data_IF_180581792045
#
_entry.id   IF_180581792045
#
_cell.length_a   1.000
_cell.length_b   1.000
_cell.length_c   1.000
_cell.angle_alpha   90.00
_cell.angle_beta   90.00
_cell.angle_gamma   90.00
#
_symmetry.space_group_name_H-M   'P 1'
#
loop_
_entity.id
_entity.type
_entity.pdbx_description
1 polymer ?
#
# COMPACT_ATOMS: atom_id res chain seq x y z
N UNK A 1 38.47 15.14 -6.96
CA UNK A 1 38.09 15.69 -5.69
C UNK A 1 36.76 15.91 -6.16
N UNK A 2 35.78 15.89 -6.35
CA UNK A 2 34.54 15.81 -6.61
C UNK A 2 33.87 16.59 -5.42
N UNK A 3 33.52 18.14 -6.18
CA UNK A 3 32.59 18.89 -4.85
C UNK A 3 31.26 18.57 -5.23
N UNK A 4 30.90 17.56 -4.05
CA UNK A 4 29.36 17.57 -3.98
C UNK A 4 28.63 19.10 -4.05
N UNK A 5 28.30 19.12 -5.20
CA UNK A 5 27.42 20.76 -5.46
C UNK A 5 26.56 20.93 -4.63
N UNK A 6 26.26 22.06 -4.29
CA UNK A 6 24.39 22.31 -3.63
C UNK A 6 23.95 21.87 -4.31
N UNK A 7 24.04 22.10 -6.30
CA UNK A 7 22.76 21.45 -6.52
C UNK A 7 22.68 19.62 -6.82
N UNK A 8 23.37 18.77 -6.92
CA UNK A 8 23.27 17.93 -6.37
C UNK A 8 22.89 17.13 -4.85
N UNK A 9 23.47 17.78 -4.22
CA UNK A 9 22.27 17.84 -2.49
C UNK A 9 20.68 18.07 -2.60
N UNK A 10 20.69 19.17 -3.18
CA UNK A 10 18.93 19.74 -3.74
C UNK A 10 18.36 18.57 -4.35
N UNK A 11 19.17 18.10 -5.47
CA UNK A 11 18.51 16.74 -6.06
C UNK A 11 18.08 16.01 -5.43
N UNK A 12 19.18 15.35 -4.85
CA UNK A 12 19.25 14.00 -3.87
C UNK A 12 17.54 14.37 -2.74
N UNK A 13 17.60 15.73 -2.35
CA UNK A 13 16.22 15.87 -1.38
C UNK A 13 15.16 15.96 -1.84
N UNK A 14 15.23 16.38 -3.15
CA UNK A 14 13.68 16.46 -4.02
C UNK A 14 13.37 15.10 -4.45
N UNK A 15 14.29 14.03 -4.87
CA UNK A 15 14.03 12.45 -4.93
C UNK A 15 13.89 11.80 -3.66
N UNK A 16 14.23 11.95 -2.81
CA UNK A 16 14.14 11.91 -1.59
C UNK A 16 12.38 12.03 -1.28
N UNK A 17 11.82 13.19 -1.39
CA UNK A 17 10.69 13.80 -0.71
C UNK A 17 9.52 13.05 -1.83
N UNK A 18 9.90 13.24 -3.09
CA UNK A 18 8.77 12.90 -3.98
C UNK A 18 8.80 11.00 -4.19
N UNK A 19 9.98 10.58 -4.05
CA UNK A 19 9.58 9.38 -4.12
C UNK A 19 8.92 8.40 -2.34
N UNK A 20 8.93 8.85 -1.76
CA UNK A 20 8.51 8.78 -0.24
C UNK A 20 6.77 9.35 -0.36
N UNK A 21 6.87 10.55 -0.75
CA UNK A 21 5.44 10.45 -0.50
C UNK A 21 4.67 9.86 -1.44
N UNK A 22 4.78 9.40 -2.82
CA UNK A 22 4.61 8.06 -3.76
C UNK A 22 4.32 7.30 -3.37
N UNK A 23 5.17 6.45 -2.75
CA UNK A 23 5.61 4.91 -1.73
C UNK A 23 4.37 5.63 -0.55
N UNK A 24 4.25 6.66 -0.09
CA UNK A 24 3.57 6.46 0.86
C UNK A 24 1.71 6.99 0.36
N UNK A 25 1.45 7.05 -0.60
CA UNK A 25 0.29 7.71 -1.10
C UNK A 25 -0.05 6.23 -1.70
N UNK A 26 0.63 5.16 -2.44
CA UNK A 26 0.26 4.05 -2.80
C UNK A 26 -0.11 3.56 -1.67
N UNK A 27 1.03 3.43 -0.35
CA UNK A 27 0.65 2.44 0.42
C UNK A 27 -0.47 2.45 1.49
N UNK A 28 -1.16 4.40 1.53
CA UNK A 28 -2.54 4.67 2.00
C UNK A 28 -3.42 4.05 0.79
N UNK A 29 -3.23 3.89 -0.37
CA UNK A 29 -4.67 3.46 -1.25
C UNK A 29 -4.82 2.14 -1.29
N UNK A 30 -3.50 0.68 -0.63
CA UNK A 30 -3.47 0.01 -0.99
C UNK A 30 -4.49 -0.26 0.50
N UNK A 31 -4.08 0.39 1.51
CA UNK A 31 -4.44 -0.05 3.08
C UNK A 31 -6.22 0.30 3.01
N UNK A 32 -6.41 1.32 2.03
CA UNK A 32 -7.90 1.87 1.79
C UNK A 32 -8.28 0.29 1.12
N UNK A 33 -7.98 -0.11 0.01
CA UNK A 33 -8.50 -0.64 -0.79
C UNK A 33 -8.55 -2.13 -0.23
N UNK A 34 -7.50 -2.86 0.96
CA UNK A 34 -7.74 -3.84 1.46
C UNK A 34 -8.44 -3.70 2.34
N UNK A 35 -9.17 -2.29 3.47
CA UNK A 35 -9.89 -2.18 4.34
C UNK A 35 -11.64 -1.97 3.64
N UNK A 36 -11.80 -1.79 2.68
CA UNK A 36 -13.04 -2.16 2.13
C UNK A 36 -12.89 -3.58 1.01
N UNK A 37 -12.07 -4.34 1.12
CA UNK A 37 -12.05 -5.68 0.98
C UNK A 37 -12.55 -6.47 1.94
N UNK A 38 -11.83 -6.47 3.35
CA UNK A 38 -12.19 -6.92 4.31
C UNK A 38 -13.91 -6.62 4.73
N UNK A 39 -14.14 -5.22 4.57
CA UNK A 39 -15.89 -5.06 4.68
C UNK A 39 -16.61 -5.88 3.98
N UNK A 40 -16.29 -5.90 2.59
CA UNK A 40 -16.72 -6.89 1.69
C UNK A 40 -16.79 -7.94 2.52
N UNK A 41 -16.04 -8.73 2.37
CA UNK A 41 -15.54 -10.34 3.08
C UNK A 41 -17.03 -10.43 3.97
N UNK A 42 -16.92 -9.67 4.97
CA UNK A 42 -17.40 -9.64 6.67
C UNK A 42 -19.17 -9.73 5.67
N UNK A 43 -19.80 -8.52 4.81
CA UNK A 43 -20.74 -8.70 4.19
C UNK A 43 -21.05 -9.88 3.98
N UNK A 44 -20.17 -10.36 2.88
CA UNK A 44 -20.47 -11.46 1.99
C UNK A 44 -20.67 -12.77 3.31
N UNK A 45 -19.83 -13.16 4.34
CA UNK A 45 -20.29 -14.16 5.21
C UNK A 45 -21.45 -13.54 5.83
N UNK A 46 -21.46 -12.53 6.31
CA UNK A 46 -23.05 -12.62 7.21
C UNK A 46 -24.31 -12.61 5.92
N UNK A 47 -24.26 -12.25 5.32
CA UNK A 47 -25.29 -12.71 4.06
C UNK A 47 -25.30 -14.40 4.50
N UNK A 48 -24.52 -14.80 3.71
CA UNK A 48 -23.95 -16.75 4.11
C UNK A 48 -24.63 -16.69 5.02
N UNK A 49 -24.40 -16.21 6.46
CA UNK A 49 -25.46 -17.22 7.77
C UNK A 49 -26.48 -16.81 7.99
N UNK A 50 -26.92 -15.69 7.62
CA UNK A 50 -28.60 -14.95 7.93
C UNK A 50 -29.02 -15.87 6.58
N UNK A 51 -28.84 -16.15 5.75
CA UNK A 51 -29.25 -16.86 4.21
C UNK A 51 -29.61 -18.17 4.51
N UNK A 52 -28.41 -19.03 5.36
CA UNK A 52 -28.48 -20.23 6.04
C UNK A 52 -29.49 -20.48 7.38
N UNK A 53 -29.83 -19.39 7.92
CA UNK A 53 -30.37 -20.11 9.31
C UNK A 53 -31.98 -19.34 9.14
N UNK A 54 -32.33 -18.49 8.08
CA UNK A 54 -33.34 -18.30 7.36
C UNK A 54 -34.26 -19.79 6.55
N UNK A 55 -33.37 -20.45 5.98
CA UNK A 55 -33.78 -21.44 5.00
C UNK A 55 -34.39 -22.58 6.05
N UNK A 56 -34.26 -22.71 7.03
CA UNK A 56 -34.86 -23.43 8.06
C UNK A 56 -36.11 -23.65 8.58
N UNK A 57 -36.68 -22.13 8.38
CA UNK A 57 -37.61 -21.64 8.93
C UNK A 57 -38.84 -21.09 8.45
N UNK A 58 -38.72 -21.33 7.14
CA UNK A 58 -40.26 -20.92 5.81
C UNK A 58 -40.33 -22.19 4.45
N UNK A 59 -41.30 -21.51 4.07
CA UNK A 59 -42.07 -22.73 3.44
C UNK A 59 -41.18 -22.69 2.02
N UNK A 60 -41.26 -23.81 1.48
CA UNK A 60 -40.62 -24.75 -0.07
C UNK A 60 -40.66 -23.32 -1.18
N UNK A 61 -42.11 -22.65 -1.09
CA UNK A 61 -42.18 -21.47 -2.12
C UNK A 61 -40.78 -20.20 -1.96
N UNK A 62 -40.70 -19.81 -0.52
CA UNK A 62 -40.09 -18.22 -0.09
C UNK A 62 -38.52 -19.01 0.00
N UNK A 63 -38.15 -20.32 -0.24
CA UNK A 63 -36.59 -20.90 0.25
C UNK A 63 -35.85 -20.41 -1.56
N UNK A 64 -36.86 -21.11 -2.29
CA UNK A 64 -36.28 -20.94 -3.92
C UNK A 64 -36.45 -19.78 -4.00
N UNK A 65 -37.29 -18.48 -4.13
CA UNK A 65 -36.79 -17.56 -4.27
C UNK A 65 -35.79 -16.73 -3.53
N UNK A 66 -35.34 -17.49 -2.02
CA UNK A 66 -34.37 -16.62 -1.08
C UNK A 66 -33.00 -17.28 -2.01
N UNK A 67 -33.02 -18.46 -2.37
CA UNK A 67 -31.79 -19.07 -2.85
C UNK A 67 -31.78 -18.86 -4.21
N UNK A 68 -32.47 -17.94 -5.14
CA UNK A 68 -31.82 -17.02 -6.58
C UNK A 68 -31.38 -16.41 -6.27
N UNK A 69 -32.19 -15.10 -5.13
CA UNK A 69 -31.83 -14.17 -4.74
C UNK A 69 -29.86 -13.98 -4.02
N UNK A 70 -29.80 -15.06 -3.39
CA UNK A 70 -28.45 -15.51 -2.64
C UNK A 70 -27.54 -15.50 -3.69
N UNK A 71 -27.97 -16.92 -4.59
CA UNK A 71 -27.00 -16.78 -5.80
C UNK A 71 -26.25 -16.06 -6.59
N UNK A 72 -27.36 -15.22 -7.00
CA UNK A 72 -27.15 -13.71 -7.45
C UNK A 72 -26.62 -12.95 -7.31
N UNK A 73 -26.75 -12.15 -5.60
CA UNK A 73 -25.64 -11.34 -5.11
C UNK A 73 -24.01 -12.07 -4.85
N UNK A 74 -24.02 -13.58 -4.52
CA UNK A 74 -23.11 -13.90 -4.50
C UNK A 74 -21.94 -13.80 -5.44
N UNK A 75 -22.39 -14.24 -6.78
CA UNK A 75 -21.77 -14.26 -7.89
C UNK A 75 -21.66 -12.64 -8.30
N UNK A 76 -22.53 -11.56 -7.80
CA UNK A 76 -22.04 -10.12 -7.75
C UNK A 76 -20.82 -10.21 -7.09
N UNK A 77 -20.83 -10.07 -6.18
CA UNK A 77 -19.85 -9.90 -4.55
C UNK A 77 -18.59 -10.59 -5.27
N UNK A 78 -18.54 -11.76 -6.01
CA UNK A 78 -17.62 -12.57 -6.34
C UNK A 78 -16.74 -11.59 -7.07
N UNK A 79 -17.67 -11.05 -8.36
CA UNK A 79 -17.61 -10.78 -9.48
C UNK A 79 -16.44 -9.29 -9.24
N UNK A 80 -17.05 -8.18 -8.14
CA UNK A 80 -16.45 -7.45 -8.08
C UNK A 80 -15.05 -7.61 -7.13
N UNK A 81 -15.01 -8.77 -6.15
CA UNK A 81 -14.04 -8.80 -5.86
C UNK A 81 -12.53 -9.27 -6.86
N UNK A 82 -13.10 -10.40 -7.53
CA UNK A 82 -11.93 -11.06 -8.33
C UNK A 82 -11.99 -10.51 -9.69
N UNK A 83 -12.74 -9.81 -10.32
CA UNK A 83 -12.57 -9.01 -11.66
C UNK A 83 -12.44 -7.34 -11.38
N UNK A 84 -12.59 -6.57 -10.07
CA UNK A 84 -12.15 -5.61 -9.92
C UNK A 84 -11.25 -5.14 -9.49
N UNK A 85 -11.32 -5.42 -7.63
CA UNK A 85 -10.50 -5.42 -6.79
C UNK A 85 -9.33 -5.84 -6.63
N UNK A 86 -9.22 -7.50 -6.49
CA UNK A 86 -7.77 -8.08 -7.10
C UNK A 86 -6.48 -7.42 -7.91
N UNK A 87 -7.38 -7.24 -9.22
CA UNK A 87 -5.79 -6.58 -10.05
C UNK A 87 -5.70 -5.65 -9.88
N UNK A 88 -6.77 -4.71 -9.13
CA UNK A 88 -6.34 -3.42 -8.98
C UNK A 88 -5.09 -3.34 -7.76
N UNK A 89 -5.55 -3.91 -6.87
CA UNK A 89 -4.84 -4.15 -5.66
C UNK A 89 -3.36 -5.18 -6.25
N UNK A 90 -3.03 -5.54 -6.89
CA UNK A 90 -1.84 -6.27 -7.60
C UNK A 90 -1.11 -5.40 -8.83
N UNK A 91 -1.65 -4.22 -9.26
CA UNK A 91 -1.26 -3.43 -10.02
C UNK A 91 -0.36 -1.98 -8.98
N UNK A 92 -1.43 -1.83 -7.79
CA UNK A 92 -0.61 -0.92 -6.98
C UNK A 92 0.29 -1.57 -6.36
N UNK A 93 0.58 -2.62 -5.86
CA UNK A 93 1.75 -3.54 -5.13
C UNK A 93 2.68 -3.64 -5.93
N UNK A 94 2.74 -3.52 -7.42
CA UNK A 94 3.95 -3.79 -8.18
C UNK A 94 4.50 -2.25 -8.32
N UNK A 95 3.36 -1.31 -8.43
CA UNK A 95 3.64 0.13 -8.42
C UNK A 95 4.77 0.05 -7.48
N UNK A 96 4.13 0.30 -6.57
CA UNK A 96 4.84 0.25 -4.82
C UNK A 96 6.36 -0.63 -4.87
N UNK A 97 6.27 -1.42 -5.38
CA UNK A 97 7.66 -2.29 -5.40
C UNK A 97 8.42 -1.47 -6.37
N UNK A 98 8.37 -1.06 -7.00
CA UNK A 98 9.23 -0.26 -8.09
C UNK A 98 9.73 0.76 -7.29
N UNK A 99 8.47 1.54 -6.72
CA UNK A 99 9.09 2.99 -6.18
C UNK A 99 9.54 2.77 -5.28
N UNK A 100 9.70 1.30 -4.22
CA UNK A 100 10.26 1.05 -2.79
C UNK A 100 11.87 0.95 -3.67
N UNK A 101 12.07 -0.02 -4.59
CA UNK A 101 13.63 -0.36 -5.22
C UNK A 101 14.18 0.81 -5.21
N UNK A 102 13.02 2.08 -6.21
CA UNK A 102 14.07 3.11 -7.00
C UNK A 102 14.35 4.23 -5.08
N UNK A 103 13.36 4.36 -4.45
CA UNK A 103 13.59 5.06 -3.17
C UNK A 103 14.73 4.41 -2.36
N UNK A 104 14.84 2.81 -2.03
CA UNK A 104 16.05 2.30 -1.47
C UNK A 104 17.51 2.80 -2.37
N UNK A 105 17.27 2.91 -3.51
CA UNK A 105 18.62 3.44 -4.06
C UNK A 105 18.96 5.01 -4.00
N UNK A 106 18.17 5.33 -3.64
CA UNK A 106 18.54 7.02 -3.63
C UNK A 106 18.80 7.07 -1.81
N UNK A 107 18.00 6.13 -0.92
CA UNK A 107 18.69 6.49 0.38
C UNK A 107 20.03 5.92 0.32
N UNK A 108 20.45 4.90 -0.76
CA UNK A 108 21.78 4.12 -0.32
C UNK A 108 22.63 5.38 -0.98
N UNK A 109 22.41 6.18 -1.70
CA UNK A 109 23.06 7.10 -2.53
C UNK A 109 23.15 8.82 -1.65
N UNK A 110 22.39 8.55 -0.92
CA UNK A 110 21.91 9.66 -0.12
C UNK A 110 22.90 9.70 0.95
N UNK A 111 23.32 8.37 1.79
CA UNK A 111 23.98 8.32 2.84
C UNK A 111 25.27 7.95 2.07
N UNK A 112 25.65 7.48 1.56
CA UNK A 112 26.90 7.44 1.25
C UNK A 112 27.53 8.91 0.89
N UNK A 113 26.72 9.39 0.12
CA UNK A 113 26.94 11.12 0.09
C UNK A 113 27.03 12.16 0.68
N UNK A 114 26.37 11.39 2.07
CA UNK A 114 26.59 12.74 3.75
C UNK A 114 27.95 12.04 4.14
N UNK A 115 28.07 10.58 4.09
CA UNK A 115 29.49 10.43 4.91
C UNK A 115 30.35 10.86 3.99
N UNK A 116 31.13 11.54 3.33
CA UNK A 116 31.47 12.25 2.29
C UNK A 116 31.81 13.48 2.15
N UNK A 117 30.38 14.11 2.62
CA UNK A 117 30.45 15.61 2.72
C UNK A 117 30.04 16.06 4.15
N UNK A 118 30.05 15.10 5.49
CA UNK A 118 30.74 15.56 6.73
C UNK A 118 31.64 16.35 6.82
N UNK A 119 32.84 16.35 6.17
CA UNK A 119 33.82 17.41 6.00
C UNK A 119 33.80 18.79 5.54
N UNK A 120 33.13 18.82 4.83
CA UNK A 120 32.89 20.29 4.21
C UNK A 120 31.51 21.60 3.76
N UNK A 121 30.14 20.46 4.35
CA UNK A 121 29.20 21.13 4.54
C UNK A 121 28.43 21.25 5.99
N UNK A 122 28.07 22.84 5.66
CA UNK A 122 27.30 23.66 6.93
C UNK A 122 26.40 22.76 7.90
N UNK A 123 25.83 22.59 9.28
CA UNK A 123 25.28 21.70 9.95
C UNK A 123 23.79 21.83 9.46
N UNK A 124 23.36 23.02 9.11
CA UNK A 124 22.40 23.21 9.06
C UNK A 124 21.41 22.20 7.56
N UNK A 125 22.76 22.23 6.39
CA UNK A 125 22.14 21.48 5.39
C UNK A 125 22.39 20.02 5.69
N UNK A 126 23.51 19.58 6.52
CA UNK A 126 23.13 18.09 6.90
C UNK A 126 22.36 17.72 7.58
N UNK A 127 21.68 18.89 8.61
CA UNK A 127 20.16 18.57 9.53
C UNK A 127 19.22 18.04 8.10
N UNK A 128 19.27 19.03 7.29
CA UNK A 128 18.14 18.76 6.19
C UNK A 128 18.14 17.69 5.60
N UNK A 129 19.02 17.16 4.92
CA UNK A 129 19.28 15.94 4.37
C UNK A 129 18.87 14.48 5.22
N UNK A 130 19.53 14.95 6.48
CA UNK A 130 19.36 13.91 7.53
C UNK A 130 17.54 13.52 7.89
N UNK A 131 16.91 14.40 8.21
CA UNK A 131 15.38 14.82 8.16
C UNK A 131 14.77 13.59 7.18
N UNK A 132 15.29 14.26 5.52
CA UNK A 132 14.45 13.46 4.82
C UNK A 132 14.86 12.27 4.39
N UNK A 133 16.34 11.77 4.46
CA UNK A 133 16.36 10.43 4.80
C UNK A 133 15.59 9.11 5.42
N UNK A 134 15.80 9.96 6.72
CA UNK A 134 14.72 8.96 7.89
C UNK A 134 13.31 9.21 7.57
N UNK A 135 12.37 10.45 6.99
CA UNK A 135 11.32 10.23 6.63
C UNK A 135 11.03 9.38 5.16
N UNK A 136 12.31 8.88 4.29
CA UNK A 136 12.36 7.97 3.56
C UNK A 136 12.55 6.43 3.92
N UNK A 137 13.16 6.89 4.81
CA UNK A 137 13.37 5.13 5.70
C UNK A 137 12.18 5.19 6.36
N UNK A 138 11.54 5.83 7.36
CA UNK A 138 10.06 5.60 7.32
C UNK A 138 9.31 5.11 6.39
N UNK A 139 9.21 5.77 5.04
CA UNK A 139 8.46 5.02 4.24
C UNK A 139 8.92 3.57 3.77
N UNK A 140 9.47 3.76 3.31
CA UNK A 140 9.93 2.24 3.28
C UNK A 140 9.69 1.27 4.06
N UNK A 141 9.95 1.59 4.85
CA UNK A 141 10.03 0.59 6.35
C UNK A 141 8.31 0.37 6.68
N UNK A 142 7.01 1.47 6.22
CA UNK A 142 5.49 1.08 6.29
C UNK A 142 5.41 0.02 4.84
N UNK A 143 5.86 0.51 4.26
CA UNK A 143 5.90 -0.66 2.79
C UNK A 143 6.16 -1.98 3.47
N UNK A 144 7.03 -2.11 3.92
CA UNK A 144 7.96 -3.42 4.35
C UNK A 144 7.09 -3.98 5.04
N UNK A 145 6.53 -3.05 6.03
CA UNK A 145 5.19 -3.93 7.09
C UNK A 145 4.02 -4.44 6.53
N UNK A 146 3.44 -3.22 5.56
CA UNK A 146 2.16 -3.80 4.89
C UNK A 146 2.34 -4.97 3.73
N UNK A 147 3.12 -4.89 3.61
CA UNK A 147 4.01 -6.22 2.56
C UNK A 147 4.10 -7.67 3.21
N UNK A 148 4.78 -7.45 4.62
CA UNK A 148 4.64 -8.67 5.66
C UNK A 148 3.64 -9.50 5.71
N UNK A 149 2.66 -8.37 6.47
CA UNK A 149 1.49 -7.99 6.86
C UNK A 149 0.53 -9.11 5.96
N UNK A 150 0.71 -8.87 4.72
CA UNK A 150 0.03 -9.56 3.91
C UNK A 150 0.47 -10.90 3.37
N UNK A 151 1.75 -11.59 3.80
CA UNK A 151 2.38 -13.02 3.48
C UNK A 151 1.46 -13.79 4.10
N UNK A 152 0.61 -13.30 5.12
CA UNK A 152 0.09 -14.01 6.49
C UNK A 152 -1.16 -14.13 6.12
N UNK A 153 -1.84 -13.82 5.34
CA UNK A 153 -3.64 -13.57 5.16
C UNK A 153 -3.22 -14.56 3.59
#
# INVERSE_FOLDING_TARGET
MAIFDQEDRKLIISLLNEYSEKLLNICEQIDRQQRNFDFLWLLLTFTWTMGVYWLFSTKIITIITILIITIVSQSFIIYIYFGIQQPRLELLQRKASIISAKLEKVIRAASQAQEHTTMAGGFFGNLEVDLRLSDAEYALQHYNNLVKKRKFF
#
